data_IF_180164627141
#
_entry.id   IF_180164627141
#
_cell.length_a   1.000
_cell.length_b   1.000
_cell.length_c   1.000
_cell.angle_alpha   90.00
_cell.angle_beta   90.00
_cell.angle_gamma   90.00
#
_symmetry.space_group_name_H-M   'P 1'
#
loop_
_entity.id
_entity.type
_entity.pdbx_description
1 polymer ?
#
# COMPACT_ATOMS: atom_id res chain seq x y z
N UNK A 1 6.31 57.27 -49.38
CA UNK A 1 5.51 58.14 -48.97
C UNK A 1 5.50 57.71 -47.24
N UNK A 2 5.76 58.64 -46.25
CA UNK A 2 5.84 58.96 -45.01
C UNK A 2 4.18 59.17 -44.55
N UNK A 3 4.47 59.72 -43.40
CA UNK A 3 3.53 60.77 -42.59
C UNK A 3 2.26 59.90 -41.92
N UNK A 4 2.07 59.75 -40.49
CA UNK A 4 2.25 60.97 -39.23
C UNK A 4 1.54 60.04 -38.24
N UNK A 5 2.06 60.29 -37.08
CA UNK A 5 1.70 60.16 -35.81
C UNK A 5 0.06 60.95 -35.35
N UNK A 6 -0.44 60.79 -34.77
CA UNK A 6 -1.29 61.13 -33.70
C UNK A 6 -1.94 61.13 -32.73
N UNK A 7 -1.90 61.08 -31.61
CA UNK A 7 -2.10 60.77 -30.21
C UNK A 7 -3.44 61.31 -29.38
N UNK A 8 -4.54 60.49 -28.81
CA UNK A 8 -5.52 61.30 -28.42
C UNK A 8 -5.38 60.48 -26.86
N UNK A 9 -4.96 61.59 -25.54
CA UNK A 9 -4.85 61.72 -24.40
C UNK A 9 -6.46 61.47 -23.66
N UNK A 10 -6.88 60.60 -22.73
CA UNK A 10 -7.46 60.96 -22.05
C UNK A 10 -7.03 60.24 -20.63
N UNK A 11 -7.40 61.19 -19.67
CA UNK A 11 -7.21 60.99 -17.88
C UNK A 11 -8.47 60.41 -17.48
N UNK A 12 -7.91 59.52 -16.09
CA UNK A 12 -9.14 59.36 -15.27
C UNK A 12 -8.22 60.05 -13.62
N UNK A 13 -8.91 60.83 -13.13
CA UNK A 13 -8.39 61.28 -12.30
C UNK A 13 -8.45 60.54 -10.79
N UNK A 14 -7.43 60.52 -10.47
CA UNK A 14 -7.46 59.94 -9.08
C UNK A 14 -8.11 60.96 -7.89
N UNK A 15 -8.78 60.17 -6.96
CA UNK A 15 -9.91 60.77 -6.11
C UNK A 15 -8.81 60.44 -4.66
N UNK A 16 -8.64 60.94 -4.04
CA UNK A 16 -7.72 60.58 -2.25
C UNK A 16 -8.72 60.73 -1.50
N UNK A 17 -8.75 59.14 -0.69
CA UNK A 17 -9.90 59.66 0.72
C UNK A 17 -8.62 59.06 1.56
N UNK A 18 -9.20 60.07 3.13
CA UNK A 18 -8.15 60.24 4.18
C UNK A 18 -8.42 58.64 4.74
N UNK A 19 -6.89 58.93 5.94
CA UNK A 19 -7.16 57.88 7.14
C UNK A 19 -7.80 59.28 8.02
N UNK A 20 -8.55 58.40 9.07
CA UNK A 20 -8.62 58.94 10.14
C UNK A 20 -8.76 57.70 11.45
N UNK A 21 -7.96 58.37 12.17
CA UNK A 21 -7.41 57.31 13.52
C UNK A 21 -8.83 58.11 14.64
N UNK A 22 -9.39 57.34 15.26
CA UNK A 22 -9.80 57.36 16.41
C UNK A 22 -9.65 56.31 17.05
N UNK A 23 -9.38 56.46 18.46
CA UNK A 23 -8.75 55.43 19.72
C UNK A 23 -9.76 55.15 20.58
N UNK A 24 -9.76 53.88 20.81
CA UNK A 24 -10.22 52.94 22.23
C UNK A 24 -11.93 52.65 22.82
N UNK A 25 -11.88 51.61 22.26
CA UNK A 25 -12.22 50.42 23.56
C UNK A 25 -11.88 49.27 23.50
N UNK A 26 -11.01 48.60 24.65
CA UNK A 26 -11.18 47.33 24.20
C UNK A 26 -12.16 46.66 25.14
N UNK A 27 -13.58 45.88 24.39
CA UNK A 27 -13.86 44.90 25.02
C UNK A 27 -13.60 43.10 24.45
N UNK A 28 -12.84 42.67 25.76
CA UNK A 28 -12.79 41.40 25.32
C UNK A 28 -13.55 39.97 25.44
N UNK A 29 -13.67 39.86 24.26
CA UNK A 29 -15.19 38.94 24.58
C UNK A 29 -14.07 37.52 24.32
N UNK A 30 -14.14 37.03 25.61
CA UNK A 30 -13.67 35.60 25.94
C UNK A 30 -14.38 34.52 24.67
N UNK A 31 -13.41 33.94 24.43
CA UNK A 31 -13.65 32.85 23.10
C UNK A 31 -14.34 31.37 24.12
N UNK A 32 -15.32 31.97 24.09
CA UNK A 32 -16.48 30.60 24.05
C UNK A 32 -15.94 29.44 23.79
N UNK A 33 -15.27 28.47 24.68
CA UNK A 33 -14.61 27.02 24.00
C UNK A 33 -15.48 26.21 23.72
N UNK A 34 -16.22 25.99 22.07
CA UNK A 34 -17.04 25.77 21.77
C UNK A 34 -16.95 23.86 22.19
N UNK A 35 -17.36 23.37 23.24
CA UNK A 35 -17.12 21.90 23.19
C UNK A 35 -17.57 21.46 21.81
N UNK A 36 -16.63 20.22 21.27
CA UNK A 36 -17.15 19.43 20.05
C UNK A 36 -18.09 18.86 20.33
N UNK A 37 -19.38 19.09 19.37
CA UNK A 37 -20.62 18.97 19.47
C UNK A 37 -20.49 17.55 19.01
N UNK A 38 -21.39 16.46 19.98
CA UNK A 38 -21.15 15.17 19.72
C UNK A 38 -21.52 14.57 18.39
N UNK A 39 -20.23 13.97 17.42
CA UNK A 39 -20.46 13.81 16.32
C UNK A 39 -21.97 13.05 16.35
N UNK A 40 -22.65 13.23 15.38
CA UNK A 40 -23.91 12.40 14.98
C UNK A 40 -23.51 10.67 14.58
N UNK A 41 -23.50 10.24 15.17
CA UNK A 41 -23.53 8.85 15.01
C UNK A 41 -23.90 8.49 13.66
N UNK A 42 -22.78 8.10 12.44
CA UNK A 42 -22.67 8.36 11.25
C UNK A 42 -22.68 6.71 10.92
N UNK A 43 -24.37 6.06 10.72
CA UNK A 43 -24.16 4.42 10.33
C UNK A 43 -22.97 3.83 9.97
N UNK A 44 -22.34 4.67 8.75
CA UNK A 44 -21.27 4.06 8.07
C UNK A 44 -20.12 4.22 8.85
N UNK A 45 -20.08 5.45 9.86
CA UNK A 45 -18.56 5.22 10.50
C UNK A 45 -18.42 4.67 11.85
N UNK A 46 -17.36 3.97 11.96
CA UNK A 46 -17.34 3.52 13.31
C UNK A 46 -16.27 4.47 14.22
N UNK A 47 -16.33 4.23 15.38
CA UNK A 47 -15.43 5.16 16.66
C UNK A 47 -14.42 3.86 17.28
N UNK A 48 -14.31 2.75 16.87
CA UNK A 48 -13.35 1.70 16.88
C UNK A 48 -12.15 2.54 15.74
N UNK A 49 -10.94 2.69 16.07
CA UNK A 49 -9.96 3.02 15.46
C UNK A 49 -8.88 1.98 15.23
N UNK A 50 -8.88 0.78 16.51
CA UNK A 50 -7.77 -0.15 16.19
C UNK A 50 -8.54 -1.47 15.64
N UNK A 51 -7.59 -1.66 14.54
CA UNK A 51 -7.82 -2.48 13.88
C UNK A 51 -7.94 -4.21 14.47
N UNK A 52 -7.49 -4.39 16.11
CA UNK A 52 -7.36 -5.14 16.70
C UNK A 52 -9.11 -5.82 17.50
N UNK A 53 -9.41 -4.30 17.06
CA UNK A 53 -11.37 -4.31 18.06
C UNK A 53 -11.86 -4.40 16.89
N UNK A 54 -11.43 -4.65 15.46
CA UNK A 54 -12.69 -4.92 15.09
C UNK A 54 -13.42 -6.07 15.28
N UNK A 55 -14.56 -6.20 14.81
CA UNK A 55 -15.56 -7.37 15.08
C UNK A 55 -16.69 -7.11 13.86
N UNK A 56 -17.57 -8.58 13.95
CA UNK A 56 -18.73 -8.32 12.63
C UNK A 56 -19.32 -7.25 12.84
N UNK A 57 -19.33 -6.61 14.49
CA UNK A 57 -20.30 -5.42 14.32
C UNK A 57 -20.00 -4.65 13.29
N UNK A 58 -19.17 -4.53 13.03
CA UNK A 58 -18.23 -3.31 12.25
C UNK A 58 -18.47 -3.58 11.04
N UNK A 59 -18.76 -4.63 10.20
CA UNK A 59 -18.47 -4.81 9.04
C UNK A 59 -19.20 -3.40 7.89
N UNK A 60 -18.85 -3.28 6.85
CA UNK A 60 -19.02 -2.18 6.43
C UNK A 60 -19.02 -0.24 6.96
N UNK A 61 -18.53 -0.63 7.86
CA UNK A 61 -18.24 0.66 8.33
C UNK A 61 -16.76 1.43 7.98
N UNK A 62 -16.54 2.24 8.00
CA UNK A 62 -15.07 3.38 7.52
C UNK A 62 -14.64 3.45 9.16
N UNK A 63 -13.41 2.75 9.18
CA UNK A 63 -12.73 3.62 10.48
C UNK A 63 -11.48 4.55 10.09
N UNK A 64 -11.31 5.23 10.83
CA UNK A 64 -10.17 6.70 10.31
C UNK A 64 -8.70 5.92 10.77
N UNK A 65 -8.13 5.83 9.96
CA UNK A 65 -6.81 5.94 10.26
C UNK A 65 -6.02 7.32 10.38
N UNK A 66 -5.52 6.58 11.74
CA UNK A 66 -4.16 7.70 12.36
C UNK A 66 -3.28 8.58 11.29
N UNK A 67 -3.17 9.72 10.90
CA UNK A 67 -1.98 10.46 9.96
C UNK A 67 -0.86 9.77 10.57
N UNK A 68 -0.62 9.26 11.73
CA UNK A 68 0.10 9.05 12.81
C UNK A 68 1.14 7.75 11.61
N UNK A 69 -0.08 7.08 11.37
CA UNK A 69 0.22 5.49 11.40
C UNK A 69 0.43 5.48 9.63
N UNK A 70 -0.27 6.06 9.16
CA UNK A 70 -0.48 5.94 7.46
C UNK A 70 0.69 6.53 6.60
N UNK A 71 1.51 7.29 7.49
CA UNK A 71 2.61 8.01 6.34
C UNK A 71 3.80 6.82 6.83
N UNK A 72 4.10 6.39 8.41
CA UNK A 72 4.91 5.44 8.28
C UNK A 72 4.72 4.02 7.60
N UNK A 73 3.47 3.46 7.23
CA UNK A 73 3.17 2.02 7.10
C UNK A 73 2.94 2.63 5.79
N UNK A 74 2.44 3.31 5.39
CA UNK A 74 2.40 3.60 3.89
C UNK A 74 2.85 4.56 2.84
N UNK A 75 3.64 5.15 2.70
CA UNK A 75 4.43 5.83 2.36
C UNK A 75 4.10 6.23 0.51
N UNK A 76 3.95 4.66 0.36
CA UNK A 76 3.86 4.99 -1.26
C UNK A 76 2.97 3.83 -2.20
N UNK A 77 2.55 3.06 -0.82
CA UNK A 77 1.94 1.44 -0.74
C UNK A 77 0.72 1.66 -1.01
N UNK A 78 -0.21 2.72 -1.15
CA UNK A 78 -1.89 2.68 -1.16
C UNK A 78 -2.14 2.76 -2.90
N UNK A 79 -2.91 2.07 -2.90
CA UNK A 79 -3.16 2.63 -4.71
C UNK A 79 -3.72 3.92 -5.42
N UNK A 80 -3.00 4.07 -6.29
CA UNK A 80 -3.31 5.34 -6.95
C UNK A 80 -4.31 6.24 -6.77
N UNK A 81 -5.92 5.69 -6.79
CA UNK A 81 -6.82 6.30 -6.72
C UNK A 81 -7.41 6.43 -5.94
N UNK A 82 -6.96 5.63 -4.74
CA UNK A 82 -7.04 5.83 -3.31
C UNK A 82 -6.37 6.96 -3.06
N UNK A 83 -5.08 7.16 -3.16
CA UNK A 83 -4.30 8.36 -2.48
C UNK A 83 -4.98 9.68 -2.98
N UNK A 84 -5.57 9.35 -4.42
CA UNK A 84 -6.08 10.68 -4.96
C UNK A 84 -7.63 11.10 -3.97
N UNK A 85 -7.91 10.07 -3.84
CA UNK A 85 -9.57 10.01 -2.88
C UNK A 85 -8.93 10.53 -1.22
N UNK A 86 -8.22 9.82 -0.75
CA UNK A 86 -7.55 10.24 0.60
C UNK A 86 -7.40 11.89 0.98
N UNK A 87 -6.36 12.57 -0.74
CA UNK A 87 -6.01 14.17 -0.89
C UNK A 87 -7.23 14.54 -1.23
N UNK A 88 -8.38 13.97 -1.70
CA UNK A 88 -9.60 15.19 -2.13
C UNK A 88 -10.58 15.52 -0.76
N UNK A 89 -10.42 14.16 0.06
CA UNK A 89 -11.39 13.81 1.52
C UNK A 89 -10.15 14.64 2.51
N UNK A 90 -9.46 14.94 2.13
CA UNK A 90 -8.36 15.27 3.75
C UNK A 90 -8.18 14.33 4.84
N UNK A 91 -8.72 12.73 4.49
CA UNK A 91 -8.91 12.32 5.60
C UNK A 91 -8.40 10.94 5.15
N UNK A 92 -7.99 9.63 6.39
CA UNK A 92 -7.81 8.31 5.49
C UNK A 92 -8.90 7.51 6.22
N UNK A 93 -9.61 6.65 5.56
CA UNK A 93 -11.07 5.87 5.97
C UNK A 93 -11.13 5.06 5.05
N UNK A 94 -10.74 3.72 6.02
CA UNK A 94 -10.68 2.12 5.06
C UNK A 94 -11.78 1.37 5.84
N UNK A 95 -13.08 1.22 4.98
CA UNK A 95 -14.07 0.13 5.24
C UNK A 95 -13.55 -1.24 5.66
N UNK A 96 -14.37 -1.47 7.15
CA UNK A 96 -14.04 -3.24 7.54
C UNK A 96 -14.56 -4.26 7.00
N UNK A 97 -13.98 -5.11 6.33
CA UNK A 97 -14.68 -6.06 5.35
C UNK A 97 -14.34 -7.00 6.36
N UNK A 98 -15.50 -8.29 5.72
CA UNK A 98 -15.47 -10.38 5.96
C UNK A 98 -14.23 -10.64 5.71
N UNK A 99 -13.42 -10.54 4.61
CA UNK A 99 -12.20 -11.00 4.27
C UNK A 99 -10.78 -10.77 4.85
N UNK A 100 -10.89 -9.28 5.44
CA UNK A 100 -9.67 -8.98 6.21
C UNK A 100 -10.00 -9.59 7.92
N UNK A 101 -11.22 -9.08 8.35
CA UNK A 101 -11.61 -9.38 9.56
C UNK A 101 -11.55 -11.36 9.75
N UNK A 102 -11.50 -11.99 8.56
CA UNK A 102 -10.80 -13.78 8.94
C UNK A 102 -9.62 -13.30 8.46
N UNK A 103 -8.93 -13.03 8.13
CA UNK A 103 -7.34 -13.05 8.30
C UNK A 103 -7.07 -12.92 9.50
N UNK A 104 -7.66 -11.54 9.67
CA UNK A 104 -6.73 -10.96 11.53
C UNK A 104 -8.09 -11.91 12.33
N UNK A 105 -8.62 -12.68 12.30
CA UNK A 105 -9.11 -13.36 13.24
C UNK A 105 -7.86 -14.71 13.03
N UNK A 106 -7.41 -15.31 11.85
CA UNK A 106 -6.73 -16.27 11.73
C UNK A 106 -5.04 -15.81 12.57
N UNK A 107 -4.68 -14.98 12.00
CA UNK A 107 -3.31 -13.95 12.54
C UNK A 107 -3.56 -13.79 14.29
N UNK A 108 -4.83 -13.53 14.72
CA UNK A 108 -5.16 -13.59 16.44
C UNK A 108 -4.91 -14.99 17.06
N UNK A 109 -5.05 -16.13 16.27
CA UNK A 109 -5.40 -17.37 17.05
C UNK A 109 -4.21 -18.92 16.03
N UNK A 110 -2.99 -17.83 15.06
CA UNK A 110 -2.11 -18.71 14.88
C UNK A 110 -0.97 -18.59 16.26
N UNK A 111 -0.50 -20.49 15.83
CA UNK A 111 0.71 -20.28 16.52
C UNK A 111 2.04 -20.12 15.54
N UNK A 112 2.36 -19.13 16.49
CA UNK A 112 3.48 -18.86 15.61
C UNK A 112 5.15 -19.17 15.91
N UNK A 113 4.82 -20.54 17.27
CA UNK A 113 6.05 -21.41 16.54
C UNK A 113 6.26 -22.55 15.76
N UNK A 114 4.93 -22.60 14.90
CA UNK A 114 4.54 -23.53 13.50
C UNK A 114 5.43 -22.35 12.51
N UNK A 115 5.60 -23.13 11.08
CA UNK A 115 5.63 -22.92 10.46
C UNK A 115 4.72 -21.60 9.85
N UNK A 116 5.62 -20.59 9.00
CA UNK A 116 4.59 -19.40 8.66
C UNK A 116 3.75 -19.50 7.48
N UNK A 117 2.25 -19.46 7.95
CA UNK A 117 1.26 -18.93 7.57
C UNK A 117 0.85 -18.49 6.41
N UNK A 118 0.69 -19.04 5.29
CA UNK A 118 0.60 -18.35 3.85
C UNK A 118 -1.40 -18.17 3.59
N UNK A 119 -1.87 -16.70 3.45
CA UNK A 119 -3.04 -16.52 3.10
C UNK A 119 -2.93 -15.62 2.03
N UNK A 120 -3.71 -15.85 0.67
CA UNK A 120 -3.87 -15.44 -0.43
C UNK A 120 -5.01 -15.07 -0.89
N UNK A 121 -5.72 -13.73 -1.00
CA UNK A 121 -6.58 -12.73 -1.22
C UNK A 121 -7.24 -13.13 -2.60
N UNK A 122 -7.72 -13.52 -3.22
CA UNK A 122 -8.29 -13.79 -4.69
C UNK A 122 -9.75 -13.06 -5.05
N UNK A 123 -9.98 -12.89 -5.75
CA UNK A 123 -11.13 -12.19 -6.43
C UNK A 123 -11.25 -11.58 -7.92
N UNK A 124 -11.97 -11.08 -7.91
CA UNK A 124 -12.43 -10.37 -9.09
C UNK A 124 -11.42 -8.74 -9.52
N UNK A 125 -11.45 -8.80 -10.63
CA UNK A 125 -10.68 -6.91 -10.74
C UNK A 125 -11.42 -5.93 -9.80
N UNK A 126 -10.80 -5.29 -8.75
CA UNK A 126 -11.44 -4.02 -8.38
C UNK A 126 -12.43 -4.38 -7.38
N UNK A 127 -12.09 -5.63 -6.65
CA UNK A 127 -13.32 -5.81 -5.66
C UNK A 127 -12.65 -5.15 -4.19
N UNK A 128 -11.66 -4.83 -4.10
CA UNK A 128 -10.64 -4.32 -2.93
C UNK A 128 -9.59 -5.39 -2.03
N UNK A 129 -9.06 -6.14 -2.72
CA UNK A 129 -8.37 -7.16 -2.38
C UNK A 129 -6.82 -6.61 -1.69
N UNK A 130 -6.40 -5.44 -2.27
CA UNK A 130 -5.44 -4.77 -1.98
C UNK A 130 -5.54 -3.96 -0.76
N UNK A 131 -6.78 -3.31 -0.72
CA UNK A 131 -7.30 -2.75 0.91
C UNK A 131 -7.56 -3.47 1.83
N UNK A 132 -8.21 -5.03 1.44
CA UNK A 132 -7.88 -5.83 2.88
C UNK A 132 -6.71 -6.38 3.47
N UNK A 133 -5.85 -6.22 1.93
CA UNK A 133 -4.32 -6.36 2.66
C UNK A 133 -3.75 -5.39 3.89
N UNK A 134 -4.25 -4.05 2.73
CA UNK A 134 -3.98 -2.85 3.84
C UNK A 134 -4.50 -2.89 4.95
N UNK A 135 -5.74 -3.39 5.57
CA UNK A 135 -6.47 -3.38 6.42
C UNK A 135 -5.65 -4.51 7.66
N UNK A 136 -5.10 -5.62 6.98
CA UNK A 136 -4.78 -6.63 7.64
C UNK A 136 -3.37 -5.85 8.08
N UNK A 137 -2.66 -5.56 7.19
CA UNK A 137 -1.28 -5.18 7.40
C UNK A 137 -0.89 -3.89 8.33
N UNK A 138 -2.61 -2.84 8.51
CA UNK A 138 -2.45 -2.05 9.97
C UNK A 138 -2.88 -2.90 10.92
N UNK A 139 -3.13 -3.94 11.15
CA UNK A 139 -3.36 -4.64 12.10
C UNK A 139 -1.96 -5.35 12.58
N UNK A 140 -1.69 -5.78 11.60
CA UNK A 140 0.35 -6.27 12.18
C UNK A 140 0.65 -4.83 12.82
N UNK A 141 0.82 -3.99 11.70
CA UNK A 141 1.69 -2.51 12.64
C UNK A 141 1.58 -2.16 14.02
N UNK A 142 0.06 -2.12 13.93
CA UNK A 142 -0.61 -1.84 15.10
C UNK A 142 -0.25 -2.77 16.79
N UNK A 143 0.07 -3.80 15.93
CA UNK A 143 -0.05 -4.99 16.91
C UNK A 143 2.33 -5.30 16.89
N UNK A 144 2.92 -4.24 16.63
CA UNK A 144 4.29 -3.93 16.93
C UNK A 144 4.90 -4.90 16.28
N UNK A 145 4.37 -5.53 14.99
CA UNK A 145 4.98 -6.53 14.03
C UNK A 145 6.11 -5.68 13.14
N UNK A 146 7.00 -6.45 12.61
CA UNK A 146 8.13 -5.86 11.47
C UNK A 146 6.91 -6.09 10.46
N UNK A 147 6.58 -5.30 9.35
CA UNK A 147 6.42 -5.01 8.11
C UNK A 147 7.29 -4.85 7.25
N UNK A 148 7.33 -5.81 6.30
CA UNK A 148 7.92 -6.36 4.78
C UNK A 148 6.69 -6.28 4.08
N UNK A 149 6.42 -5.34 3.57
CA UNK A 149 5.50 -4.90 2.52
C UNK A 149 6.21 -5.02 1.15
N UNK A 150 5.63 -5.40 -0.04
CA UNK A 150 5.61 -5.40 -1.12
C UNK A 150 4.03 -4.59 -2.02
N UNK A 151 3.94 -3.04 -2.56
CA UNK A 151 2.75 -2.83 -2.88
C UNK A 151 2.52 -3.51 -4.40
N UNK A 152 3.31 -3.67 -5.31
CA UNK A 152 3.02 -4.15 -6.41
C UNK A 152 4.28 -4.57 -7.06
N UNK A 153 4.47 -6.60 -6.85
CA UNK A 153 5.16 -7.21 -7.63
C UNK A 153 5.22 -7.19 -8.97
N UNK A 154 3.88 -6.59 -9.74
CA UNK A 154 4.10 -6.47 -11.20
C UNK A 154 5.37 -5.40 -11.55
N UNK A 155 5.59 -4.57 -10.41
CA UNK A 155 6.39 -3.28 -10.97
C UNK A 155 8.43 -4.02 -11.36
N UNK A 156 8.53 -5.09 -10.79
CA UNK A 156 9.71 -5.79 -10.11
C UNK A 156 9.84 -7.04 -11.59
N UNK A 157 8.81 -6.80 -12.37
CA UNK A 157 8.67 -7.59 -13.57
C UNK A 157 8.01 -7.02 -14.58
N UNK A 158 8.15 -5.73 -14.73
CA UNK A 158 8.23 -4.80 -16.05
C UNK A 158 8.57 -3.32 -15.87
N UNK A 159 8.51 -2.64 -16.89
CA UNK A 159 9.37 -1.38 -17.12
C UNK A 159 10.46 -1.28 -16.31
N UNK A 160 11.42 -1.81 -16.31
CA UNK A 160 12.66 -1.82 -15.79
C UNK A 160 13.23 -0.98 -16.50
N UNK A 161 13.70 0.18 -15.74
CA UNK A 161 14.18 1.55 -16.97
C UNK A 161 16.24 0.79 -17.01
N UNK A 162 16.51 0.44 -15.61
CA UNK A 162 17.97 -0.09 -15.65
C UNK A 162 18.16 -1.32 -15.18
N UNK A 163 18.77 -1.97 -15.70
CA UNK A 163 19.07 -3.70 -15.62
C UNK A 163 20.57 -3.66 -15.68
N UNK A 164 21.00 -4.44 -14.46
CA UNK A 164 22.46 -4.81 -14.40
C UNK A 164 22.73 -5.81 -14.06
N UNK A 165 23.59 -6.11 -14.74
CA UNK A 165 24.21 -8.08 -14.03
C UNK A 165 24.60 -7.99 -12.78
N UNK A 166 24.02 -8.93 -11.68
CA UNK A 166 24.54 -8.87 -10.84
C UNK A 166 25.64 -9.20 -10.41
N UNK A 167 26.54 -8.36 -9.29
CA UNK A 167 27.57 -8.40 -8.95
C UNK A 167 28.13 -10.13 -7.99
N UNK A 168 26.84 -9.83 -7.27
CA UNK A 168 27.17 -11.23 -6.06
C UNK A 168 26.79 -12.48 -7.25
N UNK A 169 26.09 -12.36 -8.29
CA UNK A 169 25.84 -14.04 -8.73
C UNK A 169 25.36 -13.46 -9.91
N UNK A 170 26.70 -13.62 -11.08
CA UNK A 170 26.77 -13.53 -12.88
C UNK A 170 25.25 -13.98 -13.19
N UNK A 171 24.80 -15.04 -13.35
CA UNK A 171 23.22 -15.78 -13.72
C UNK A 171 22.53 -14.69 -13.67
N UNK A 172 22.47 -13.44 -12.72
CA UNK A 172 21.08 -12.64 -12.22
C UNK A 172 21.51 -11.72 -12.65
N UNK A 173 20.20 -10.30 -12.58
CA UNK A 173 19.82 -9.29 -12.98
C UNK A 173 19.91 -8.97 -12.02
N UNK A 174 19.90 -7.59 -11.79
CA UNK A 174 19.69 -6.77 -10.45
C UNK A 174 19.18 -5.32 -10.74
N UNK A 175 18.25 -4.69 -10.07
CA UNK A 175 17.05 -3.93 -10.68
C UNK A 175 17.18 -2.47 -9.53
N UNK A 176 18.48 -1.90 -9.31
CA UNK A 176 18.54 -0.79 -8.26
C UNK A 176 17.85 -0.08 -8.04
N UNK A 177 17.03 0.50 -8.79
CA UNK A 177 16.27 1.35 -9.02
C UNK A 177 14.87 1.12 -7.65
N UNK A 178 14.29 0.12 -8.46
CA UNK A 178 13.44 -1.17 -7.86
C UNK A 178 14.06 -0.99 -6.07
N UNK A 179 14.98 -1.80 -6.09
CA UNK A 179 15.77 -1.63 -4.65
C UNK A 179 15.60 -0.82 -4.21
N UNK A 180 16.39 0.05 -4.46
CA UNK A 180 16.61 1.53 -3.74
C UNK A 180 15.17 2.09 -3.05
N UNK A 181 13.92 2.23 -4.05
CA UNK A 181 12.63 2.76 -3.30
C UNK A 181 12.01 1.83 -2.40
N UNK A 182 12.22 0.80 -2.65
CA UNK A 182 11.70 -0.39 -1.63
C UNK A 182 12.83 -0.06 -0.26
N UNK A 183 14.06 -0.14 -0.73
CA UNK A 183 14.76 -0.11 0.42
C UNK A 183 14.20 1.50 1.61
N UNK A 184 13.94 2.18 0.83
CA UNK A 184 13.65 3.79 1.75
C UNK A 184 12.38 3.35 2.61
N UNK A 185 11.11 2.65 1.39
CA UNK A 185 10.02 2.55 2.37
C UNK A 185 10.31 1.18 3.62
N UNK A 186 10.82 0.69 3.19
CA UNK A 186 11.38 -0.34 4.30
C UNK A 186 11.78 0.57 5.57
N UNK A 187 12.69 1.72 5.43
CA UNK A 187 13.60 2.30 6.50
C UNK A 187 12.30 3.03 6.99
N UNK A 188 11.53 3.40 6.05
CA UNK A 188 10.42 4.54 6.84
C UNK A 188 9.66 3.66 7.75
N UNK A 189 8.79 2.56 7.14
CA UNK A 189 8.14 1.96 8.21
C UNK A 189 8.39 0.60 9.49
N UNK A 190 9.95 0.59 9.39
CA UNK A 190 10.46 -0.25 10.26
C UNK A 190 11.59 0.48 10.72
N UNK A 191 11.64 1.95 10.93
CA UNK A 191 12.75 2.62 11.72
C UNK A 191 12.54 2.15 13.67
N UNK A 192 11.51 1.85 14.04
CA UNK A 192 12.15 1.25 15.39
C UNK A 192 13.06 -0.10 15.71
N UNK A 193 12.79 -0.35 14.76
CA UNK A 193 13.31 -2.37 14.62
C UNK A 193 15.13 -1.93 14.10
N UNK A 194 15.08 -0.88 13.56
CA UNK A 194 16.17 -0.90 12.53
C UNK A 194 17.70 -1.18 13.23
N UNK A 195 17.55 -0.64 14.65
CA UNK A 195 18.68 -0.29 15.48
C UNK A 195 18.59 -1.72 16.14
N UNK A 196 17.65 -1.81 16.73
CA UNK A 196 17.39 -3.00 17.30
C UNK A 196 18.07 -4.38 16.69
N UNK A 197 17.51 -4.43 15.84
CA UNK A 197 18.07 -6.14 14.78
C UNK A 197 19.82 -5.91 14.53
N UNK A 198 20.39 -7.07 14.92
CA UNK A 198 21.95 -7.16 14.29
C UNK A 198 21.95 -7.92 13.67
N UNK A 199 22.61 -7.62 13.01
CA UNK A 199 23.02 -9.17 11.76
C UNK A 199 24.17 -10.35 12.08
N UNK A 200 23.64 -10.80 11.69
CA UNK A 200 24.20 -12.44 12.03
C UNK A 200 25.33 -12.63 11.15
N UNK A 201 25.28 -12.22 10.07
CA UNK A 201 26.20 -12.69 8.92
C UNK A 201 27.01 -11.29 8.51
N UNK A 202 28.10 -11.74 8.19
CA UNK A 202 28.87 -10.66 7.18
C UNK A 202 28.69 -10.05 5.57
N UNK A 203 28.25 -9.57 5.63
CA UNK A 203 27.81 -9.17 4.41
C UNK A 203 29.45 -8.34 3.45
N UNK A 204 30.01 -9.16 2.11
CA UNK A 204 31.04 -7.69 1.50
C UNK A 204 30.21 -7.45 -0.23
N UNK A 205 30.47 -5.90 0.16
CA UNK A 205 29.83 -5.43 -1.23
C UNK A 205 30.89 -5.28 -2.23
N UNK A 206 32.09 -4.85 -1.91
CA UNK A 206 33.10 -4.53 -2.67
C UNK A 206 34.21 -5.28 -1.67
N UNK A 207 35.77 -5.26 -2.94
CA UNK A 207 36.77 -5.10 -2.00
C UNK A 207 37.08 -4.61 -0.62
N UNK A 208 36.75 -3.32 -0.82
CA UNK A 208 36.51 -2.22 0.44
C UNK A 208 35.99 -2.05 1.49
N UNK A 209 34.96 -2.45 0.91
CA UNK A 209 33.51 -2.56 2.05
C UNK A 209 32.76 -3.56 1.78
N UNK A 210 32.61 -3.64 3.72
CA UNK A 210 31.80 -4.75 4.02
C UNK A 210 30.93 -4.34 5.37
N UNK A 211 29.81 -4.93 5.24
CA UNK A 211 29.32 -4.82 6.64
C UNK A 211 29.09 -5.80 7.63
N UNK A 212 29.61 -5.82 8.78
CA UNK A 212 30.45 -7.21 9.60
C UNK A 212 29.59 -7.39 10.37
N UNK A 213 29.14 -8.66 10.72
CA UNK A 213 28.53 -9.32 11.61
C UNK A 213 28.15 -8.29 13.11
N UNK A 214 27.10 -8.44 13.79
CA UNK A 214 26.82 -7.51 14.43
C UNK A 214 26.39 -6.01 14.49
N UNK A 215 26.76 -5.43 12.89
CA UNK A 215 26.13 -4.13 12.63
C UNK A 215 24.32 -4.30 13.23
N UNK A 216 24.24 -2.96 12.80
CA UNK A 216 22.65 -2.70 12.81
C UNK A 216 22.06 -2.78 11.63
N UNK A 217 20.63 -3.49 11.10
CA UNK A 217 20.13 -3.62 10.15
C UNK A 217 19.78 -2.15 9.37
N UNK A 218 19.69 -1.38 9.94
CA UNK A 218 19.52 0.33 9.80
C UNK A 218 20.89 0.47 8.92
N UNK A 219 21.97 0.07 9.35
CA UNK A 219 23.22 0.47 8.64
C UNK A 219 23.32 -0.79 7.56
N UNK A 220 23.04 -1.50 7.13
CA UNK A 220 22.51 -2.60 5.99
C UNK A 220 21.62 -1.40 5.46
N UNK A 221 20.47 -1.42 5.10
CA UNK A 221 19.86 -0.53 4.66
C UNK A 221 20.26 0.85 3.87
N UNK A 222 21.01 1.61 4.53
CA UNK A 222 21.73 2.51 4.19
C UNK A 222 22.66 2.67 3.57
N UNK A 223 23.66 1.51 3.65
CA UNK A 223 24.08 0.92 2.33
C UNK A 223 23.85 0.96 1.36
N UNK A 224 22.56 0.41 0.94
CA UNK A 224 21.99 0.00 0.14
C UNK A 224 21.13 1.19 -0.50
N UNK A 225 20.51 2.48 0.30
CA UNK A 225 20.20 3.88 -0.24
C UNK A 225 21.18 4.34 -0.73
N UNK A 226 22.43 4.14 0.20
CA UNK A 226 23.72 4.80 -0.63
C UNK A 226 24.33 4.64 -1.80
N UNK A 227 24.04 3.65 -1.89
CA UNK A 227 25.18 2.67 -2.49
C UNK A 227 23.82 2.39 -3.59
N UNK A 228 23.69 2.68 -4.58
CA UNK A 228 22.49 1.80 -5.21
C UNK A 228 22.46 0.77 -6.10
N UNK A 229 24.12 0.76 -6.81
CA UNK A 229 24.75 -0.49 -7.41
C UNK A 229 24.18 -1.65 -6.72
N UNK A 230 24.52 -1.75 -5.48
CA UNK A 230 24.41 -3.11 -4.55
C UNK A 230 23.26 -2.97 -4.08
N UNK A 231 22.16 -2.19 -4.40
CA UNK A 231 20.74 -1.68 -3.63
C UNK A 231 20.02 -3.78 -3.53
N UNK A 232 20.11 -3.93 -4.92
CA UNK A 232 19.24 -4.96 -4.97
C UNK A 232 20.25 -6.63 -4.03
N UNK A 233 21.27 -6.68 -3.89
CA UNK A 233 21.53 -7.46 -3.29
C UNK A 233 21.60 -7.01 -1.29
N UNK A 234 21.69 -5.96 -1.21
CA UNK A 234 21.06 -5.43 0.11
C UNK A 234 19.92 -5.33 0.43
N UNK A 235 18.62 -5.70 -0.19
CA UNK A 235 17.17 -6.20 -0.24
C UNK A 235 17.35 -7.54 0.15
N UNK A 236 18.34 -8.47 -1.00
CA UNK A 236 18.37 -9.66 -0.63
C UNK A 236 18.69 -10.13 0.57
N UNK A 237 19.96 -9.44 1.11
CA UNK A 237 20.62 -9.39 2.68
C UNK A 237 19.39 -9.20 3.88
N UNK A 238 18.94 -8.49 3.87
CA UNK A 238 17.74 -7.66 4.29
C UNK A 238 16.72 -8.71 4.84
N UNK A 239 16.52 -9.69 3.54
CA UNK A 239 14.97 -10.87 3.12
C UNK A 239 15.70 -11.67 3.99
N UNK A 240 16.86 -12.08 4.22
CA UNK A 240 17.82 -13.15 4.21
C UNK A 240 17.78 -13.46 6.15
N UNK A 241 18.13 -11.90 6.19
CA UNK A 241 18.30 -11.83 7.91
C UNK A 241 16.94 -11.77 8.60
N UNK A 242 15.96 -11.17 7.94
CA UNK A 242 15.16 -11.11 8.37
C UNK A 242 14.69 -12.42 8.84
N UNK A 243 14.62 -13.39 7.54
CA UNK A 243 13.57 -14.87 7.90
C UNK A 243 14.80 -15.77 8.97
N UNK A 244 16.06 -15.29 9.08
CA UNK A 244 16.80 -15.76 9.74
C UNK A 244 16.27 -15.85 11.23
N UNK A 245 16.03 -14.55 11.61
CA UNK A 245 16.04 -14.34 12.93
C UNK A 245 14.37 -14.49 13.61
N UNK A 246 13.92 -14.30 12.41
CA UNK A 246 12.27 -14.68 13.06
C UNK A 246 11.84 -16.29 13.07
N UNK A 247 12.88 -17.17 12.61
CA UNK A 247 13.22 -18.50 12.87
C UNK A 247 13.82 -19.26 14.28
N UNK A 248 13.93 -18.06 15.06
CA UNK A 248 14.71 -18.76 16.45
C UNK A 248 13.93 -18.23 17.48
N UNK A 249 13.93 -19.32 18.28
CA UNK A 249 13.11 -19.19 19.86
C UNK A 249 13.38 -17.77 20.37
N UNK A 250 12.85 -16.96 20.64
CA UNK A 250 12.61 -16.17 21.72
C UNK A 250 13.27 -14.59 20.73
N UNK A 251 12.88 -14.86 19.14
CA UNK A 251 12.75 -13.58 18.81
C UNK A 251 11.93 -12.59 18.67
N UNK A 252 12.78 -11.22 18.70
CA UNK A 252 12.64 -9.81 19.69
C UNK A 252 11.30 -9.45 18.83
N UNK A 253 11.19 -9.69 17.28
CA UNK A 253 9.95 -9.39 16.74
C UNK A 253 9.16 -10.44 16.28
N UNK A 254 7.90 -9.91 15.40
CA UNK A 254 7.14 -10.56 14.34
C UNK A 254 7.16 -10.36 13.26
N UNK A 255 7.07 -11.06 12.32
CA UNK A 255 7.48 -10.85 10.77
C UNK A 255 6.17 -10.81 9.89
N UNK A 256 5.61 -9.56 9.40
CA UNK A 256 4.31 -9.98 8.60
C UNK A 256 4.93 -9.03 6.85
N UNK A 257 5.18 -10.81 6.22
CA UNK A 257 5.42 -10.49 4.94
C UNK A 257 4.06 -10.54 3.74
N UNK A 258 4.08 -8.80 3.53
CA UNK A 258 2.70 -8.31 2.26
C UNK A 258 3.44 -8.30 1.27
N UNK A 259 2.50 -8.86 0.17
CA UNK A 259 3.01 -9.07 -1.02
C UNK A 259 1.62 -8.95 -2.18
N UNK A 260 1.28 -7.44 -2.75
CA UNK A 260 0.58 -7.32 -3.50
C UNK A 260 0.62 -8.14 -4.93
N UNK A 261 -0.29 -8.60 -5.28
CA UNK A 261 0.04 -9.41 -7.00
C UNK A 261 0.78 -10.30 -6.85
N UNK A 262 1.06 -11.20 -6.02
CA UNK A 262 2.35 -12.62 -6.10
C UNK A 262 2.47 -13.18 -7.44
N UNK A 263 1.24 -13.43 -7.97
CA UNK A 263 1.53 -13.83 -9.24
C UNK A 263 2.32 -13.68 -10.45
N UNK A 264 2.66 -12.24 -9.95
CA UNK A 264 4.29 -11.65 -10.95
C UNK A 264 5.01 -12.44 -10.97
N UNK A 265 5.29 -13.31 -9.77
CA UNK A 265 7.26 -14.08 -9.10
C UNK A 265 6.86 -15.20 -9.87
N UNK A 266 5.85 -15.90 -10.42
CA UNK A 266 6.35 -17.18 -11.18
C UNK A 266 5.14 -17.12 -12.66
N UNK A 267 5.06 -16.28 -13.05
CA UNK A 267 4.67 -15.44 -14.47
C UNK A 267 5.79 -14.97 -15.45
N UNK A 268 5.62 -14.14 -16.08
CA UNK A 268 6.67 -14.30 -17.16
C UNK A 268 6.89 -12.63 -17.14
N UNK A 269 8.51 -12.21 -17.31
CA UNK A 269 8.66 -10.62 -17.22
C UNK A 269 8.73 -10.04 -18.80
N UNK A 270 8.41 -8.66 -18.93
CA UNK A 270 8.88 -7.88 -20.22
C UNK A 270 10.00 -7.79 -20.07
N UNK A 271 11.04 -7.92 -19.33
CA UNK A 271 12.40 -7.55 -19.14
C UNK A 271 12.90 -7.82 -20.56
N UNK A 272 14.02 -7.12 -21.29
CA UNK A 272 14.50 -7.96 -22.00
C UNK A 272 15.86 -7.60 -21.54
N UNK A 273 17.20 -9.29 -21.77
CA UNK A 273 18.79 -8.98 -22.08
C UNK A 273 18.96 -8.21 -23.29
N UNK A 274 20.12 -8.15 -23.16
CA UNK A 274 20.78 -7.31 -24.20
C UNK A 274 20.84 -7.57 -25.85
N UNK A 275 20.58 -9.12 -25.88
CA UNK A 275 20.36 -10.36 -26.85
C UNK A 275 18.88 -9.28 -27.08
N UNK A 276 17.59 -8.99 -26.22
CA UNK A 276 16.98 -8.98 -26.75
C UNK A 276 15.74 -10.58 -26.47
N UNK A 277 16.40 -11.39 -25.85
CA UNK A 277 15.64 -12.59 -24.80
C UNK A 277 14.83 -11.87 -23.87
N UNK A 278 13.74 -12.50 -23.33
CA UNK A 278 13.03 -12.43 -22.25
C UNK A 278 13.92 -12.94 -21.36
N UNK A 279 13.75 -12.19 -19.99
CA UNK A 279 14.37 -12.51 -18.64
C UNK A 279 13.47 -13.12 -17.98
N UNK A 280 13.63 -14.36 -17.43
CA UNK A 280 12.92 -15.26 -17.03
C UNK A 280 13.07 -14.78 -15.17
N UNK A 281 11.88 -14.34 -14.53
CA UNK A 281 11.82 -13.57 -13.14
C UNK A 281 12.48 -14.31 -12.23
N UNK A 282 12.92 -15.36 -12.20
CA UNK A 282 14.09 -16.49 -11.50
C UNK A 282 15.38 -16.07 -11.83
N UNK A 283 15.44 -15.13 -13.06
CA UNK A 283 16.78 -14.69 -13.27
C UNK A 283 16.83 -12.94 -12.10
N UNK A 284 15.65 -12.72 -11.48
CA UNK A 284 15.70 -11.09 -11.69
C UNK A 284 16.27 -11.50 -9.53
N UNK A 285 16.99 -10.63 -9.78
CA UNK A 285 17.73 -10.90 -7.76
C UNK A 285 16.42 -10.49 -6.75
N UNK A 286 15.82 -9.60 -7.59
CA UNK A 286 14.46 -9.20 -6.20
C UNK A 286 13.33 -10.48 -6.03
N UNK A 287 13.13 -10.66 -7.58
CA UNK A 287 11.98 -11.61 -7.28
C UNK A 287 12.18 -13.16 -6.86
N UNK A 288 14.05 -13.26 -7.69
CA UNK A 288 14.37 -14.43 -6.59
C UNK A 288 14.46 -14.74 -5.05
N UNK A 289 14.99 -13.32 -4.73
CA UNK A 289 14.79 -13.48 -2.75
C UNK A 289 13.79 -13.56 -2.52
N UNK A 290 12.62 -12.69 -3.01
CA UNK A 290 11.36 -13.12 -2.49
C UNK A 290 10.50 -13.92 -2.85
N UNK A 291 10.50 -14.60 -3.89
CA UNK A 291 10.42 -16.41 -3.97
C UNK A 291 10.69 -17.23 -2.23
N UNK A 292 11.62 -16.59 -2.27
CA UNK A 292 12.29 -17.49 -0.84
C UNK A 292 12.00 -17.26 0.34
N UNK A 293 10.80 -16.24 0.64
CA UNK A 293 10.46 -15.52 1.68
C UNK A 293 8.62 -15.99 1.46
N UNK A 294 8.51 -16.45 0.36
CA UNK A 294 7.21 -16.98 0.42
C UNK A 294 7.04 -18.64 0.26
N UNK A 295 8.50 -19.19 1.03
CA UNK A 295 8.56 -20.23 1.15
C UNK A 295 7.91 -20.66 2.75
N UNK A 296 7.39 -21.68 2.89
CA UNK A 296 7.07 -22.01 4.45
C UNK A 296 8.02 -22.86 5.28
N UNK A 297 9.35 -22.39 5.16
CA UNK A 297 10.43 -23.21 5.76
C UNK A 297 11.08 -21.81 6.94
N UNK A 298 10.41 -21.40 7.77
CA UNK A 298 10.60 -20.38 8.77
C UNK A 298 9.63 -19.90 9.71
N UNK A 299 9.37 -19.80 10.74
CA UNK A 299 8.83 -19.67 12.16
C UNK A 299 8.74 -18.02 12.31
N UNK A 300 7.79 -17.64 13.48
CA UNK A 300 7.92 -16.56 13.84
C UNK A 300 7.30 -15.35 13.25
N UNK A 301 6.27 -15.53 12.25
CA UNK A 301 5.68 -14.75 11.54
C UNK A 301 4.44 -15.12 10.18
N UNK A 302 4.15 -14.42 9.45
CA UNK A 302 3.24 -14.39 8.28
C UNK A 302 3.13 -13.66 7.45
N UNK A 303 2.99 -15.00 6.14
CA UNK A 303 2.51 -14.54 4.72
C UNK A 303 1.73 -14.52 4.14
N UNK A 304 1.20 -12.83 3.86
CA UNK A 304 -0.12 -12.26 3.95
C UNK A 304 -0.21 -11.53 2.12
N UNK A 305 -0.70 -12.67 0.89
CA UNK A 305 -0.56 -11.92 -0.55
C UNK A 305 -1.98 -11.89 -1.14
N UNK A 306 -1.93 -11.11 -1.93
CA UNK A 306 -3.23 -10.62 -3.11
C UNK A 306 -2.86 -11.52 -4.05
N UNK A 307 -3.53 -12.01 -5.18
CA UNK A 307 -3.66 -11.80 -6.48
C UNK A 307 -4.20 -10.65 -7.06
N UNK A 308 -3.65 -10.41 -8.34
CA UNK A 308 -4.27 -9.38 -9.01
C UNK A 308 -3.81 -9.55 -10.78
N UNK A 309 -4.99 -9.49 -10.95
CA UNK A 309 -5.22 -9.29 -12.45
C UNK A 309 -4.71 -7.89 -13.29
N UNK A 310 -4.96 -7.12 -12.28
CA UNK A 310 -4.47 -5.48 -13.06
C UNK A 310 -3.05 -5.63 -13.14
N UNK A 311 -2.56 -5.32 -14.18
CA UNK A 311 -0.77 -4.96 -14.49
C UNK A 311 -0.55 -6.46 -14.40
N UNK A 312 -1.32 -7.47 -14.12
CA UNK A 312 -0.18 -8.68 -14.88
C UNK A 312 -0.11 -8.85 -15.87
N UNK A 313 1.00 -9.94 -16.61
CA UNK A 313 1.27 -10.23 -17.88
C UNK A 313 1.00 -11.26 -18.42
N UNK A 314 0.13 -11.33 -19.87
CA UNK A 314 -0.02 -12.63 -20.35
C UNK A 314 -1.10 -13.23 -19.76
N UNK A 315 -1.90 -12.69 -18.97
CA UNK A 315 -3.14 -13.66 -18.63
C UNK A 315 -4.44 -12.84 -18.98
N UNK A 316 -5.36 -13.92 -19.21
CA UNK A 316 -6.54 -13.43 -19.81
C UNK A 316 -7.20 -12.22 -19.03
N UNK A 317 -7.89 -11.56 -19.18
CA UNK A 317 -8.76 -9.82 -18.22
C UNK A 317 -9.94 -11.10 -17.52
N UNK A 318 -10.02 -12.03 -17.88
CA UNK A 318 -11.44 -13.01 -17.08
C UNK A 318 -10.56 -13.63 -15.65
N UNK A 319 -9.24 -13.91 -15.82
CA UNK A 319 -8.45 -14.69 -15.07
C UNK A 319 -8.57 -14.03 -13.39
N UNK A 320 -9.16 -14.75 -12.36
CA UNK A 320 -9.13 -14.17 -11.07
C UNK A 320 -8.48 -15.44 -9.67
N UNK A 321 -8.93 -16.51 -10.09
CA UNK A 321 -9.05 -17.98 -9.82
C UNK A 321 -7.21 -17.78 -9.22
N UNK A 322 -6.81 -18.33 -8.03
CA UNK A 322 -5.34 -18.63 -7.48
C UNK A 322 -4.59 -19.93 -8.52
N UNK A 323 -5.60 -20.78 -9.05
CA UNK A 323 -4.34 -21.66 -10.32
C UNK A 323 -4.31 -21.20 -11.91
N UNK A 324 -5.23 -20.32 -11.99
CA UNK A 324 -5.50 -19.30 -13.53
C UNK A 324 -4.26 -18.34 -13.43
N UNK A 325 -4.01 -17.18 -12.12
CA UNK A 325 -2.99 -16.52 -12.07
C UNK A 325 -1.73 -16.98 -11.79
N UNK A 326 -1.42 -17.88 -10.71
CA UNK A 326 -0.22 -18.32 -10.56
C UNK A 326 0.39 -19.55 -10.91
N UNK A 327 -0.57 -19.97 -12.13
CA UNK A 327 -0.37 -21.30 -12.48
C UNK A 327 0.08 -22.29 -11.84
N UNK A 328 0.80 -23.59 -12.79
CA UNK A 328 1.16 -24.69 -11.93
C UNK A 328 2.62 -24.58 -10.84
N UNK A 329 3.45 -23.54 -11.70
CA UNK A 329 4.71 -23.38 -10.90
C UNK A 329 4.37 -22.77 -9.81
N UNK A 330 3.60 -21.48 -9.74
CA UNK A 330 3.12 -21.04 -8.63
C UNK A 330 2.15 -21.28 -7.81
N UNK A 331 1.68 -21.92 -8.25
CA UNK A 331 0.39 -22.89 -7.11
C UNK A 331 1.34 -23.96 -6.19
N UNK A 332 1.77 -25.02 -7.22
CA UNK A 332 2.37 -25.97 -6.70
C UNK A 332 3.90 -25.16 -5.32
N UNK A 333 4.94 -24.27 -5.73
CA UNK A 333 5.16 -23.32 -4.85
C UNK A 333 4.47 -22.99 -3.73
N UNK A 334 3.58 -22.40 -3.88
CA UNK A 334 2.79 -21.66 -2.82
C UNK A 334 1.61 -22.81 -1.95
N UNK A 335 1.33 -23.46 -2.33
CA UNK A 335 0.65 -25.01 -1.92
C UNK A 335 1.43 -25.59 -0.33
N UNK A 336 1.18 -25.49 0.55
CA UNK A 336 -0.32 -25.41 0.77
C UNK A 336 -0.68 -23.99 1.73
N UNK A 337 -1.73 -23.30 1.20
CA UNK A 337 -2.58 -22.03 1.47
C UNK A 337 -3.34 -21.82 1.70
N UNK A 338 -4.06 -20.92 2.48
CA UNK A 338 -5.09 -20.67 2.62
C UNK A 338 -5.86 -19.53 1.82
N UNK A 339 -6.56 -19.59 0.70
CA UNK A 339 -7.40 -18.82 -0.08
C UNK A 339 -8.74 -17.92 0.69
N UNK A 340 -8.76 -17.06 0.53
CA UNK A 340 -9.20 -16.25 1.03
C UNK A 340 -9.86 -14.91 -0.03
N UNK A 341 -11.52 -15.07 -0.81
CA UNK A 341 -12.20 -14.65 -1.06
C UNK A 341 -12.12 -13.51 -0.88
N UNK A 342 -12.57 -12.45 -1.91
CA UNK A 342 -12.45 -10.74 -1.48
C UNK A 342 -13.74 -10.80 -2.93
N UNK A 343 -15.30 -11.09 -2.46
CA UNK A 343 -16.15 -10.44 -3.00
C UNK A 343 -16.28 -9.23 -3.32
N UNK A 344 -17.18 -8.65 -4.53
CA UNK A 344 -18.17 -7.19 -4.77
C UNK A 344 -18.74 -6.78 -3.11
N UNK A 345 -19.15 -5.90 -2.96
CA UNK A 345 -19.81 -5.19 -2.04
C UNK A 345 -20.98 -5.87 -1.64
N UNK A 346 -21.54 -6.49 -0.50
CA UNK A 346 -22.82 -6.38 0.23
C UNK A 346 -23.69 -5.29 0.25
N UNK A 347 -24.82 -5.46 0.25
CA UNK A 347 -25.78 -4.54 0.09
C UNK A 347 -25.59 -3.31 1.09
N UNK A 348 -25.16 -3.73 2.02
CA UNK A 348 -24.82 -3.32 3.73
C UNK A 348 -23.50 -2.25 3.42
N UNK A 349 -22.81 -2.96 2.67
CA UNK A 349 -21.27 -2.05 2.04
C UNK A 349 -21.35 -1.17 1.16
N UNK A 350 -22.04 -1.52 0.75
CA UNK A 350 -22.62 -0.37 -0.86
C UNK A 350 -23.43 0.34 0.15
N UNK A 351 -24.13 0.24 0.84
CA UNK A 351 -25.40 1.28 1.14
C UNK A 351 -24.35 2.23 2.10
N UNK A 352 -23.27 1.80 2.98
CA UNK A 352 -22.15 2.61 4.09
C UNK A 352 -21.52 2.96 3.13
N UNK A 353 -21.05 2.60 1.66
CA UNK A 353 -19.82 3.58 0.57
C UNK A 353 -20.85 4.77 0.31
N UNK A 354 -21.90 4.78 0.04
CA UNK A 354 -22.74 5.26 -0.85
C UNK A 354 -22.80 6.57 0.37
N UNK A 355 -23.43 6.18 1.49
CA UNK A 355 -24.01 7.42 2.71
C UNK A 355 -22.17 7.99 2.90
N UNK A 356 -21.25 7.47 2.47
CA UNK A 356 -20.15 8.12 2.66
C UNK A 356 -19.64 9.04 2.02
N UNK A 357 -20.16 8.65 0.65
CA UNK A 357 -19.73 9.44 -0.47
C UNK A 357 -20.64 11.02 -0.36
N UNK A 358 -22.08 10.26 -0.21
CA UNK A 358 -22.74 11.81 0.12
C UNK A 358 -22.63 12.89 1.45
N UNK A 359 -22.11 11.96 2.44
CA UNK A 359 -21.42 12.56 3.61
C UNK A 359 -20.72 13.53 3.32
N UNK A 360 -19.35 12.75 2.35
CA UNK A 360 -18.25 13.97 1.44
C UNK A 360 -18.68 14.60 0.67
N UNK A 361 -19.87 15.27 0.33
CA UNK A 361 -20.05 15.40 -0.30
C UNK A 361 -19.77 15.55 -2.04
N UNK A 362 -19.37 14.01 -2.32
CA UNK A 362 -18.72 13.49 -3.44
C UNK A 362 -19.31 13.54 -4.57
N UNK A 363 -20.95 13.20 -4.33
CA UNK A 363 -21.91 13.02 -5.33
C UNK A 363 -22.49 14.32 -5.43
N UNK A 364 -22.10 14.97 -6.82
CA UNK A 364 -22.87 16.58 -6.93
C UNK A 364 -23.67 16.38 -7.81
N UNK A 365 -23.94 15.65 -8.80
CA UNK A 365 -25.34 15.29 -9.55
C UNK A 365 -26.85 15.06 -8.77
N UNK A 366 -27.68 15.68 -9.09
CA UNK A 366 -29.12 15.71 -8.06
C UNK A 366 -29.35 14.42 -8.62
N UNK A 367 -29.55 13.69 -9.71
CA UNK A 367 -30.26 12.22 -9.18
C UNK A 367 -29.29 11.48 -8.66
N UNK A 368 -28.00 11.25 -8.56
CA UNK A 368 -27.13 10.76 -7.82
C UNK A 368 -27.68 10.57 -6.90
N UNK A 369 -28.39 11.59 -5.83
CA UNK A 369 -28.72 11.87 -4.33
C UNK A 369 -30.15 10.94 -4.04
N UNK A 370 -30.75 10.18 -5.15
CA UNK A 370 -32.24 9.89 -5.04
C UNK A 370 -32.38 8.73 -5.20
N UNK A 371 -33.08 7.78 -4.32
CA UNK A 371 -33.37 6.13 -4.65
C UNK A 371 -33.32 5.59 -5.95
N UNK A 372 -33.96 6.19 -6.95
CA UNK A 372 -33.67 6.10 -8.16
C UNK A 372 -32.37 5.92 -8.94
N UNK A 373 -31.72 6.92 -8.72
CA UNK A 373 -30.42 7.41 -9.75
C UNK A 373 -29.53 5.74 -8.32
N UNK A 374 -29.49 5.91 -7.50
CA UNK A 374 -28.84 4.49 -6.29
C UNK A 374 -28.66 3.40 -7.17
N UNK A 375 -30.53 3.27 -7.50
CA UNK A 375 -30.74 1.64 -7.92
C UNK A 375 -29.95 1.57 -9.22
N UNK A 376 -29.68 2.95 -10.16
CA UNK A 376 -28.97 3.06 -10.81
C UNK A 376 -27.67 2.78 -11.22
N UNK A 377 -27.41 3.23 -10.03
CA UNK A 377 -25.63 3.17 -9.73
C UNK A 377 -25.24 1.78 -9.19
N UNK A 378 -26.13 0.62 -8.51
CA UNK A 378 -26.45 -0.21 -8.03
C UNK A 378 -25.97 -1.24 -9.33
N UNK A 379 -26.88 -1.19 -10.14
CA UNK A 379 -27.01 -1.66 -11.57
C UNK A 379 -26.18 -1.59 -12.43
N UNK A 380 -25.54 -0.32 -12.49
CA UNK A 380 -24.08 0.17 -13.48
C UNK A 380 -22.53 -0.30 -12.77
N UNK A 381 -22.34 -0.36 -11.10
CA UNK A 381 -21.23 -1.21 -10.67
C UNK A 381 -21.61 -2.43 -10.46
N UNK A 382 -22.58 -3.46 -10.43
CA UNK A 382 -22.85 -4.72 -10.05
C UNK A 382 -21.99 -4.60 -8.69
N UNK A 383 -22.33 -4.09 -7.62
CA UNK A 383 -21.91 -3.37 -6.19
C UNK A 383 -20.16 -3.57 -6.82
N UNK A 384 -19.65 -3.53 -7.65
CA UNK A 384 -18.04 -3.39 -7.71
C UNK A 384 -17.66 -2.31 -6.87
N UNK A 385 -15.94 -2.58 -5.89
CA UNK A 385 -16.12 -1.50 -5.52
C UNK A 385 -14.82 -0.03 -6.40
N UNK A 386 -14.49 -0.75 -7.45
CA UNK A 386 -13.50 -0.05 -8.34
C UNK A 386 -14.53 0.56 -9.18
N UNK A 387 -15.62 0.03 -9.87
CA UNK A 387 -16.58 0.72 -10.51
C UNK A 387 -17.16 1.60 -10.41
N UNK A 388 -17.86 1.41 -8.91
CA UNK A 388 -18.21 2.46 -8.07
C UNK A 388 -17.70 3.95 -8.32
N UNK A 389 -16.68 3.74 -7.11
CA UNK A 389 -15.86 4.71 -7.30
C UNK A 389 -15.13 5.39 -8.45
N UNK A 390 -15.40 4.41 -9.80
CA UNK A 390 -14.89 5.29 -11.24
C UNK A 390 -16.56 5.98 -11.77
N UNK A 391 -17.61 5.57 -11.53
CA UNK A 391 -18.91 6.19 -12.11
C UNK A 391 -18.86 7.43 -10.71
N UNK A 392 -19.46 7.24 -9.67
CA UNK A 392 -18.91 8.43 -8.41
C UNK A 392 -17.89 9.64 -8.83
N UNK A 393 -16.84 9.36 -9.42
CA UNK A 393 -15.69 10.41 -9.45
C UNK A 393 -15.96 11.25 -10.82
N UNK A 394 -16.97 11.29 -11.63
CA UNK A 394 -17.51 11.71 -12.62
C UNK A 394 -18.95 12.66 -12.34
N UNK A 395 -19.54 11.85 -11.27
CA UNK A 395 -20.97 12.57 -11.04
C UNK A 395 -20.75 14.07 -10.14
#
# INVERSE_FOLDING_TARGET
>A
MSLHRLAFRLRPTVTRVRSLHSSGFVQQQEAVAVEPEPESLSVFRTQEKDPACHSDKHVGQFYTLSSAHVRPLFPDSLPWRYQQQMKTFNETCIMVRQPALEVISYLKKADYSQPALRYVFYGLKGTGKTMSLCHTLHFCYTQGWLVLHVPDAHLWVKNCKELLPSSYKSSRFDQPLQATTWLRNFKITNEPFLSKIKLKERYVWTKRESTEAGSSLGELVDQGISRIKSSSDVVGAVMKELRLQSDQPGADFRLAVAVDGVNALWGRSTIKKGDKTAVDPEELTLVYNLRKLMKNDWSGGAVITTLSQTGSLYHPKSAYLPQDLLGERGFDNMDPFIPVSVPNYSEKEFESCYLYYMDRNWLQHPQSRTEEGKKELIFLCNMNPSMFERLCGHL
#
